data_IF_729421394936
#
_entry.id   IF_729421394936
#
_cell.length_a   1.000
_cell.length_b   1.000
_cell.length_c   1.000
_cell.angle_alpha   90.00
_cell.angle_beta   90.00
_cell.angle_gamma   90.00
#
_symmetry.space_group_name_H-M   'P 1'
#
loop_
_entity.id
_entity.type
_entity.pdbx_description
1 polymer ?
#
# COMPACT_ATOMS: atom_id res chain seq x y z
N UNK A 1 -35.65 -10.53 -8.06
CA UNK A 1 -34.44 -11.18 -9.17
C UNK A 1 -33.46 -11.62 -7.68
N UNK A 2 -33.36 -13.07 -7.49
CA UNK A 2 -32.15 -13.69 -6.46
C UNK A 2 -30.89 -13.46 -7.49
N UNK A 3 -29.86 -12.80 -7.10
CA UNK A 3 -28.49 -13.27 -8.06
C UNK A 3 -28.04 -14.03 -7.19
N UNK A 4 -27.72 -15.41 -8.09
CA UNK A 4 -26.85 -16.47 -7.17
C UNK A 4 -25.26 -16.35 -8.19
N UNK A 5 -24.56 -16.69 -7.01
CA UNK A 5 -23.05 -17.05 -6.92
C UNK A 5 -22.65 -18.09 -8.07
N UNK A 6 -21.97 -17.46 -8.59
CA UNK A 6 -20.88 -17.90 -9.99
C UNK A 6 -19.32 -18.82 -9.31
N UNK A 7 -20.28 -20.24 -8.76
CA UNK A 7 -19.15 -21.29 -8.52
C UNK A 7 -17.87 -21.59 -9.16
N UNK A 8 -17.89 -21.26 -10.51
CA UNK A 8 -16.38 -21.16 -11.04
C UNK A 8 -15.54 -20.48 -10.67
N UNK A 9 -15.88 -19.12 -10.19
CA UNK A 9 -15.50 -17.87 -9.74
C UNK A 9 -14.97 -17.54 -8.78
N UNK A 10 -15.07 -18.34 -7.83
CA UNK A 10 -15.23 -18.38 -6.37
C UNK A 10 -14.57 -19.51 -5.98
N UNK A 11 -13.23 -19.09 -5.43
CA UNK A 11 -12.13 -19.79 -4.73
C UNK A 11 -11.89 -19.89 -3.09
N UNK A 12 -10.91 -20.18 -2.91
CA UNK A 12 -10.62 -20.63 -1.25
C UNK A 12 -9.03 -20.01 -1.17
N UNK A 13 -9.05 -19.32 -0.30
CA UNK A 13 -7.48 -18.85 -0.22
C UNK A 13 -7.30 -18.81 1.06
N UNK A 14 -6.35 -19.98 1.49
CA UNK A 14 -6.03 -19.98 3.10
C UNK A 14 -4.90 -19.05 3.18
N UNK A 15 -4.63 -18.69 4.18
CA UNK A 15 -4.29 -17.75 4.27
C UNK A 15 -3.27 -18.08 5.91
N UNK A 16 -1.78 -18.17 6.03
CA UNK A 16 -0.85 -18.20 7.04
C UNK A 16 -0.90 -19.86 7.37
N UNK A 17 0.76 -19.83 8.20
CA UNK A 17 0.77 -21.47 8.33
C UNK A 17 0.42 -22.33 8.89
N UNK A 18 -0.72 -21.75 10.26
CA UNK A 18 -1.48 -22.32 10.78
C UNK A 18 -3.06 -22.41 10.50
N UNK A 19 -3.21 -22.52 9.05
CA UNK A 19 -4.53 -22.40 8.94
C UNK A 19 -5.01 -23.85 9.01
N UNK A 20 -6.23 -24.54 8.69
CA UNK A 20 -6.53 -25.60 9.17
C UNK A 20 -6.96 -26.45 7.97
N UNK A 21 -6.71 -25.56 6.85
CA UNK A 21 -7.21 -25.92 5.12
C UNK A 21 -8.19 -26.79 5.13
N UNK A 22 -9.68 -26.24 5.69
CA UNK A 22 -10.66 -26.73 5.56
C UNK A 22 -11.33 -26.97 3.94
N UNK A 23 -11.90 -27.39 3.61
CA UNK A 23 -12.68 -27.51 2.80
C UNK A 23 -14.04 -27.01 3.09
N UNK A 24 -14.29 -25.83 1.37
CA UNK A 24 -15.66 -25.19 1.61
C UNK A 24 -16.32 -25.49 0.63
N UNK A 25 -17.57 -25.38 0.73
CA UNK A 25 -18.28 -25.67 -0.64
C UNK A 25 -19.75 -25.12 -0.97
N UNK A 26 -20.45 -24.35 -1.58
CA UNK A 26 -21.42 -23.34 -1.60
C UNK A 26 -22.45 -24.00 -2.45
N UNK A 27 -24.06 -23.54 -2.13
CA UNK A 27 -24.92 -24.04 -2.23
C UNK A 27 -25.24 -23.95 -3.57
N UNK A 28 -25.65 -24.54 -4.69
CA UNK A 28 -25.77 -24.00 -5.96
C UNK A 28 -27.17 -24.50 -6.19
N UNK A 29 -28.20 -23.60 -6.34
CA UNK A 29 -29.61 -24.26 -6.55
C UNK A 29 -30.16 -25.44 -7.80
N UNK A 30 -30.17 -26.20 -7.99
CA UNK A 30 -30.14 -27.09 -8.94
C UNK A 30 -32.03 -27.27 -9.47
N UNK A 31 -32.54 -27.10 -8.93
CA UNK A 31 -34.15 -27.32 -9.47
C UNK A 31 -34.84 -26.89 -8.41
N UNK A 32 -36.17 -25.81 -8.73
CA UNK A 32 -37.70 -25.58 -8.27
C UNK A 32 -37.95 -25.97 -8.89
N UNK A 33 -39.10 -26.91 -7.60
CA UNK A 33 -40.31 -27.72 -8.29
C UNK A 33 -41.30 -26.72 -7.26
N UNK A 34 -42.34 -26.47 -8.06
CA UNK A 34 -43.20 -25.73 -7.99
C UNK A 34 -45.10 -27.07 -7.76
N UNK A 35 -45.28 -27.06 -6.61
CA UNK A 35 -46.35 -27.76 -6.80
C UNK A 35 -47.48 -26.78 -6.21
N UNK A 36 -48.98 -27.74 -6.42
CA UNK A 36 -49.91 -26.42 -6.01
C UNK A 36 -50.26 -25.88 -4.56
N UNK A 37 -49.66 -26.58 -3.50
CA UNK A 37 -49.29 -26.55 -2.42
C UNK A 37 -48.02 -25.62 -1.63
N UNK A 38 -46.59 -26.52 -2.52
CA UNK A 38 -45.35 -26.36 -2.24
C UNK A 38 -44.08 -25.75 -3.07
N UNK A 39 -43.34 -25.11 -2.47
CA UNK A 39 -42.27 -24.83 -3.28
C UNK A 39 -41.05 -24.85 -2.83
N UNK A 40 -40.38 -26.47 -3.20
CA UNK A 40 -38.96 -27.44 -3.10
C UNK A 40 -38.36 -27.21 -3.42
N UNK A 41 -36.92 -26.29 -3.04
CA UNK A 41 -35.83 -26.40 -3.54
C UNK A 41 -34.57 -27.69 -3.30
N UNK A 42 -34.20 -27.33 -4.42
CA UNK A 42 -32.75 -28.77 -4.33
C UNK A 42 -31.45 -28.15 -4.81
N UNK A 43 -30.49 -28.22 -3.36
CA UNK A 43 -29.56 -27.49 -3.73
C UNK A 43 -27.90 -28.56 -3.89
N UNK A 44 -27.51 -28.39 -4.73
CA UNK A 44 -25.90 -28.85 -5.24
C UNK A 44 -24.92 -28.32 -4.65
N UNK A 45 -24.32 -28.93 -3.85
CA UNK A 45 -23.13 -28.35 -3.19
C UNK A 45 -21.87 -28.39 -3.87
N UNK A 46 -21.63 -27.31 -4.67
CA UNK A 46 -19.91 -27.54 -5.02
C UNK A 46 -18.97 -27.08 -5.05
N UNK A 47 -18.05 -27.54 -4.55
CA UNK A 47 -16.61 -27.63 -4.11
C UNK A 47 -15.94 -26.62 -4.16
N UNK A 48 -15.56 -25.73 -3.93
CA UNK A 48 -14.54 -24.63 -3.99
C UNK A 48 -13.52 -24.91 -4.11
N UNK A 49 -12.42 -24.56 -5.41
CA UNK A 49 -11.07 -25.00 -5.43
C UNK A 49 -10.26 -23.98 -4.85
N UNK A 50 -9.15 -24.98 -3.91
CA UNK A 50 -7.77 -24.13 -2.95
C UNK A 50 -6.95 -23.25 -4.11
N UNK A 51 -7.06 -22.03 -3.86
CA UNK A 51 -5.80 -21.37 -4.53
C UNK A 51 -4.25 -20.83 -4.03
N UNK A 52 -3.32 -20.74 -4.25
CA UNK A 52 -2.36 -20.25 -3.32
C UNK A 52 -2.00 -18.88 -3.67
N UNK A 53 -2.96 -18.34 -4.61
CA UNK A 53 -2.55 -16.93 -4.72
C UNK A 53 -4.35 -16.85 -5.43
N UNK A 54 -4.91 -15.25 -5.27
CA UNK A 54 -5.47 -14.54 -5.74
C UNK A 54 -5.65 -13.12 -6.22
N UNK A 55 -6.30 -12.87 -6.92
CA UNK A 55 -6.33 -11.82 -7.57
C UNK A 55 -7.58 -10.88 -6.71
N UNK A 56 -7.54 -10.05 -5.94
CA UNK A 56 -8.57 -9.44 -5.30
C UNK A 56 -8.51 -7.36 -5.49
N UNK A 57 -9.11 -6.93 -6.45
CA UNK A 57 -9.61 -5.38 -6.61
C UNK A 57 -7.80 -4.90 -7.32
N UNK A 58 -7.18 -5.82 -8.18
CA UNK A 58 -6.27 -5.27 -8.58
C UNK A 58 -4.80 -5.79 -8.05
N UNK A 59 -5.18 -6.27 -6.50
CA UNK A 59 -3.97 -6.97 -5.84
C UNK A 59 -4.21 -8.11 -5.95
N UNK A 60 -3.03 -8.97 -6.42
CA UNK A 60 -2.50 -10.69 -6.15
C UNK A 60 -2.39 -11.12 -4.96
N UNK A 61 -3.08 -11.28 -3.89
CA UNK A 61 -2.94 -11.71 -2.53
C UNK A 61 -2.09 -13.15 -2.29
N UNK A 62 -1.45 -13.52 -2.10
CA UNK A 62 -0.87 -14.89 -1.44
C UNK A 62 -0.51 -15.42 -0.34
N UNK A 63 -0.91 -16.85 -0.30
CA UNK A 63 -1.35 -17.23 1.45
C UNK A 63 -0.13 -17.14 2.06
N UNK A 64 1.11 -16.52 1.86
CA UNK A 64 1.94 -15.96 2.74
C UNK A 64 1.70 -14.50 3.12
N UNK A 65 1.28 -13.68 2.29
CA UNK A 65 0.95 -12.54 2.65
C UNK A 65 2.83 -11.63 2.08
N UNK A 66 2.77 -11.96 1.04
CA UNK A 66 4.83 -12.10 1.10
C UNK A 66 4.49 -10.93 0.03
N UNK A 67 3.16 -10.74 -1.03
CA UNK A 67 3.42 -10.32 -2.30
C UNK A 67 4.05 -10.13 -3.07
N UNK A 68 5.52 -11.16 -3.22
CA UNK A 68 6.66 -11.24 -4.49
C UNK A 68 5.82 -11.32 -5.72
N UNK A 69 4.77 -12.17 -5.81
CA UNK A 69 4.31 -12.34 -7.66
C UNK A 69 3.79 -10.92 -7.93
N UNK A 70 3.19 -10.14 -6.80
CA UNK A 70 2.15 -8.64 -7.24
C UNK A 70 3.08 -7.65 -7.69
N UNK A 71 4.23 -8.09 -6.94
CA UNK A 71 5.47 -6.72 -6.73
C UNK A 71 5.71 -7.04 -8.13
N UNK A 72 6.18 -8.47 -8.70
CA UNK A 72 6.87 -8.56 -10.12
C UNK A 72 6.18 -8.58 -11.06
N UNK A 73 4.89 -8.68 -11.03
CA UNK A 73 3.84 -8.26 -12.06
C UNK A 73 3.69 -7.17 -12.28
N UNK A 74 3.46 -6.22 -11.35
CA UNK A 74 3.63 -4.37 -11.72
C UNK A 74 5.21 -4.15 -11.85
N UNK A 75 5.86 -4.45 -11.73
CA UNK A 75 7.64 -4.09 -11.91
C UNK A 75 7.09 -4.41 -13.50
N UNK A 76 7.19 -5.30 -13.92
CA UNK A 76 6.57 -5.77 -15.41
C UNK A 76 5.90 -5.05 -16.04
N UNK A 77 4.76 -4.60 -15.67
CA UNK A 77 3.57 -3.82 -15.85
C UNK A 77 4.52 -2.05 -16.33
N UNK A 78 5.33 -1.95 -15.44
CA UNK A 78 5.77 -0.69 -15.38
C UNK A 78 7.13 -0.90 -16.31
N UNK A 79 7.53 -1.53 -16.58
CA UNK A 79 8.51 -1.44 -17.81
C UNK A 79 8.21 -1.72 -18.86
N UNK A 80 6.80 -2.55 -19.23
CA UNK A 80 6.07 -2.49 -20.95
C UNK A 80 5.94 -1.53 -21.46
N UNK A 81 5.57 0.00 -19.80
CA UNK A 81 5.17 1.14 -20.45
C UNK A 81 6.21 2.15 -20.28
N UNK A 82 7.39 2.01 -19.57
CA UNK A 82 8.78 2.43 -20.18
C UNK A 82 9.40 1.95 -21.56
N UNK A 83 9.33 0.91 -22.00
CA UNK A 83 9.25 0.76 -23.27
C UNK A 83 8.86 1.24 -24.55
N UNK A 84 7.64 1.78 -24.18
CA UNK A 84 6.34 2.17 -24.97
C UNK A 84 6.77 3.68 -25.08
N UNK A 85 7.08 3.98 -24.06
CA UNK A 85 7.55 5.67 -23.77
C UNK A 85 8.71 5.73 -24.96
N UNK A 86 9.95 4.73 -24.21
CA UNK A 86 11.48 4.62 -24.77
C UNK A 86 11.32 4.73 -26.70
N UNK A 87 10.09 4.02 -26.95
CA UNK A 87 10.64 3.56 -28.62
C UNK A 87 9.34 4.57 -29.26
N UNK A 88 8.18 5.17 -28.36
CA UNK A 88 7.34 6.08 -29.76
C UNK A 88 7.77 7.66 -28.99
N UNK A 89 8.55 8.03 -27.95
CA UNK A 89 8.95 9.39 -28.00
C UNK A 89 10.33 9.73 -28.50
N UNK A 90 11.07 9.96 -29.71
CA UNK A 90 12.43 10.10 -29.54
C UNK A 90 13.18 11.37 -29.12
N UNK A 91 12.30 12.58 -28.52
CA UNK A 91 12.47 13.24 -27.75
C UNK A 91 11.89 13.74 -26.48
N UNK A 92 12.58 13.17 -25.68
CA UNK A 92 12.47 13.45 -24.32
C UNK A 92 12.42 14.88 -23.65
N UNK A 93 12.22 15.63 -23.34
CA UNK A 93 12.31 16.87 -22.58
C UNK A 93 11.64 15.79 -21.13
N UNK A 94 12.27 17.39 -19.74
CA UNK A 94 12.32 16.83 -18.59
C UNK A 94 10.75 17.03 -17.85
N UNK A 95 9.74 17.86 -18.79
CA UNK A 95 8.43 18.10 -18.43
C UNK A 95 7.82 17.34 -19.56
N UNK A 96 7.80 16.66 -20.38
CA UNK A 96 7.31 15.73 -20.97
C UNK A 96 7.46 14.33 -20.35
N UNK A 97 8.92 13.64 -19.93
CA UNK A 97 8.88 12.52 -19.06
C UNK A 97 8.39 12.61 -18.01
N UNK A 98 8.24 13.63 -16.96
CA UNK A 98 7.52 13.71 -15.94
C UNK A 98 6.10 13.99 -15.72
N UNK A 99 5.12 13.80 -17.07
CA UNK A 99 3.82 13.80 -17.19
C UNK A 99 3.75 12.10 -17.65
N UNK A 100 4.52 11.58 -19.01
CA UNK A 100 4.23 10.26 -19.12
C UNK A 100 4.50 9.44 -17.96
N UNK A 101 5.88 9.88 -17.38
CA UNK A 101 6.15 9.03 -15.59
C UNK A 101 4.81 9.27 -14.92
N UNK A 102 4.80 9.71 -14.26
CA UNK A 102 3.25 10.11 -13.50
C UNK A 102 2.40 9.48 -14.13
N UNK A 103 1.56 9.56 -15.27
CA UNK A 103 0.85 8.80 -15.61
C UNK A 103 0.40 7.84 -16.11
N UNK A 104 1.62 7.14 -16.64
CA UNK A 104 1.62 5.79 -17.32
C UNK A 104 2.49 5.09 -16.56
N UNK A 105 3.35 4.79 -15.88
CA UNK A 105 4.56 4.39 -15.16
C UNK A 105 4.33 4.25 -13.92
N UNK A 106 4.20 5.54 -13.12
CA UNK A 106 4.31 5.22 -11.35
C UNK A 106 2.59 4.54 -10.69
N UNK A 107 1.70 5.14 -11.49
CA UNK A 107 0.51 3.98 -10.74
C UNK A 107 0.78 2.90 -10.74
N UNK A 108 1.09 2.04 -11.84
CA UNK A 108 1.42 0.23 -11.20
C UNK A 108 2.47 0.34 -9.99
N UNK A 109 3.33 1.23 -9.96
CA UNK A 109 4.16 0.95 -8.97
C UNK A 109 3.33 1.52 -7.42
N UNK A 110 2.43 2.42 -7.60
CA UNK A 110 1.80 2.98 -6.03
C UNK A 110 0.68 2.63 -5.71
N UNK A 111 -0.35 1.79 -7.07
CA UNK A 111 -1.73 1.44 -6.62
C UNK A 111 -1.94 0.49 -5.57
N UNK A 112 -2.33 0.84 -4.90
CA UNK A 112 -3.06 0.43 -3.14
C UNK A 112 -1.60 -0.02 -2.54
N UNK A 113 -0.39 0.73 -2.42
CA UNK A 113 0.54 0.65 -1.71
C UNK A 113 0.56 0.23 -0.78
N UNK A 114 -0.57 0.65 0.38
CA UNK A 114 -0.46 0.18 1.89
C UNK A 114 -0.69 -0.87 2.14
N UNK A 115 -1.71 -1.97 1.04
CA UNK A 115 -1.99 -3.63 1.47
C UNK A 115 -0.68 -4.46 0.98
N UNK A 116 0.37 -3.95 -0.25
CA UNK A 116 1.59 -5.12 -0.49
C UNK A 116 2.66 -4.39 -0.36
N UNK A 117 2.85 -2.97 0.43
CA UNK A 117 4.47 -2.41 0.98
C UNK A 117 5.29 -2.97 1.17
N UNK A 118 6.19 -3.27 0.11
CA UNK A 118 7.71 -4.57 0.14
C UNK A 118 8.43 -4.06 1.63
N UNK A 119 8.61 -5.31 2.41
CA UNK A 119 9.33 -5.52 3.41
C UNK A 119 10.57 -5.72 2.96
N UNK A 120 11.11 -6.31 2.30
CA UNK A 120 12.68 -7.04 2.03
C UNK A 120 13.32 -5.51 1.81
N UNK A 121 14.28 -5.83 1.89
CA UNK A 121 15.47 -4.49 0.71
C UNK A 121 15.52 -4.70 -0.18
N UNK A 122 15.51 -6.02 -0.85
CA UNK A 122 15.84 -6.56 -2.25
C UNK A 122 14.34 -5.98 -3.35
N UNK A 123 12.73 -6.12 -2.41
CA UNK A 123 11.85 -5.45 -3.29
C UNK A 123 11.81 -4.08 -3.20
N UNK A 124 11.95 -3.64 -2.03
CA UNK A 124 12.02 -1.93 -2.47
C UNK A 124 13.39 -1.48 -3.47
N UNK A 125 15.01 -2.12 -3.47
CA UNK A 125 15.54 -2.15 -4.49
C UNK A 125 15.02 -2.52 -5.82
N UNK A 126 14.29 -3.76 -6.36
CA UNK A 126 13.48 -3.62 -7.34
C UNK A 126 12.53 -2.85 -8.02
N UNK A 127 11.40 -1.98 -6.93
CA UNK A 127 10.75 -1.47 -7.45
C UNK A 127 11.02 -0.06 -8.06
N UNK A 128 12.49 0.75 -6.91
CA UNK A 128 13.17 1.76 -7.10
C UNK A 128 13.81 1.78 -8.45
N UNK A 129 14.34 0.63 -8.84
CA UNK A 129 15.18 0.21 -9.76
C UNK A 129 14.68 0.87 -11.58
N UNK A 130 12.94 0.40 -11.36
CA UNK A 130 12.25 0.67 -12.52
C UNK A 130 12.62 2.22 -12.59
N UNK A 131 12.39 3.15 -11.49
CA UNK A 131 12.30 4.50 -11.50
C UNK A 131 13.87 5.16 -11.95
N UNK A 132 14.76 4.53 -11.33
CA UNK A 132 15.89 4.76 -11.50
C UNK A 132 16.60 4.39 -13.02
N UNK A 133 15.54 3.59 -13.63
CA UNK A 133 16.24 3.44 -15.22
C UNK A 133 15.92 4.37 -16.22
N UNK A 134 14.05 5.09 -15.74
CA UNK A 134 12.88 5.47 -15.97
C UNK A 134 13.95 7.14 -16.27
N UNK A 135 14.64 7.75 -15.08
CA UNK A 135 14.92 8.73 -15.24
C UNK A 135 16.15 8.81 -16.36
N UNK A 136 16.79 8.39 -16.70
CA UNK A 136 17.86 7.69 -17.59
C UNK A 136 17.57 7.96 -18.85
N UNK A 137 16.12 7.66 -19.26
CA UNK A 137 15.39 8.37 -20.52
C UNK A 137 15.30 9.79 -21.03
N UNK A 138 15.93 10.42 -20.31
CA UNK A 138 15.99 12.14 -20.41
C UNK A 138 17.47 12.28 -20.46
N UNK A 139 17.47 12.65 -22.00
CA UNK A 139 19.21 12.49 -21.92
C UNK A 139 20.30 13.61 -21.68
N UNK A 140 19.62 14.46 -21.26
CA UNK A 140 20.29 15.87 -20.80
C UNK A 140 20.83 15.61 -19.36
N UNK A 141 19.80 14.62 -18.47
CA UNK A 141 19.85 14.12 -17.33
C UNK A 141 20.80 12.97 -17.17
N UNK A 142 21.10 11.88 -18.34
CA UNK A 142 21.29 10.35 -17.99
C UNK A 142 22.70 10.50 -17.43
N UNK A 143 23.84 11.66 -17.41
CA UNK A 143 25.02 11.71 -16.79
C UNK A 143 25.36 11.84 -15.57
N UNK A 144 23.79 12.36 -14.44
CA UNK A 144 23.85 12.63 -13.04
C UNK A 144 23.92 11.66 -12.53
N UNK A 145 24.30 11.80 -11.23
CA UNK A 145 23.98 10.56 -10.53
C UNK A 145 22.03 10.69 -10.03
N UNK A 146 21.96 9.31 -9.76
CA UNK A 146 20.23 9.12 -9.33
C UNK A 146 19.93 9.88 -8.72
N UNK A 147 20.23 10.89 -7.30
CA UNK A 147 19.82 11.69 -6.36
C UNK A 147 19.45 13.24 -7.37
N UNK A 148 20.63 13.90 -8.38
CA UNK A 148 20.49 14.62 -9.11
C UNK A 148 19.37 14.61 -10.08
N UNK A 149 19.55 13.91 -10.61
CA UNK A 149 18.01 13.47 -11.61
C UNK A 149 16.78 13.26 -10.89
N UNK A 150 16.75 12.88 -10.10
CA UNK A 150 15.40 13.04 -9.29
C UNK A 150 15.32 14.46 -8.64
N UNK A 151 16.29 15.12 -8.22
CA UNK A 151 15.78 16.97 -7.69
C UNK A 151 15.64 17.25 -9.33
N UNK A 152 16.09 17.17 -10.50
CA UNK A 152 15.81 17.98 -11.29
C UNK A 152 14.73 17.63 -11.65
N UNK A 153 14.20 16.54 -11.82
CA UNK A 153 12.91 16.03 -12.47
C UNK A 153 11.91 16.43 -11.11
N UNK A 154 12.14 16.65 -9.64
CA UNK A 154 10.94 17.22 -8.96
C UNK A 154 10.27 15.78 -8.34
N UNK A 155 10.82 14.16 -8.86
CA UNK A 155 10.60 13.33 -8.25
C UNK A 155 10.79 12.43 -7.22
N UNK A 156 9.94 12.50 -6.10
CA UNK A 156 10.63 11.54 -4.90
C UNK A 156 11.10 10.48 -4.89
N UNK A 157 11.70 9.63 -4.34
CA UNK A 157 11.56 8.27 -4.32
C UNK A 157 10.16 7.62 -4.20
N UNK A 158 10.08 6.42 -4.95
CA UNK A 158 9.21 5.38 -4.19
C UNK A 158 9.03 5.14 -3.04
N UNK A 159 10.16 5.02 -2.63
CA UNK A 159 10.30 4.74 -0.87
C UNK A 159 9.71 5.63 -0.02
N UNK A 160 9.99 7.09 -0.24
CA UNK A 160 9.87 7.63 0.25
C UNK A 160 8.30 8.06 0.22
N UNK A 161 7.59 8.06 -0.90
CA UNK A 161 6.00 8.18 -1.59
C UNK A 161 5.20 7.64 -0.87
N UNK A 162 5.82 5.88 -0.53
CA UNK A 162 4.64 4.88 -0.05
C UNK A 162 4.54 5.41 0.96
N UNK A 163 6.12 5.59 2.09
CA UNK A 163 5.48 6.10 3.40
C UNK A 163 4.95 7.50 3.93
N UNK A 164 4.71 8.23 2.41
CA UNK A 164 4.34 9.45 3.08
C UNK A 164 2.32 8.88 2.73
N UNK A 165 2.20 8.39 1.52
CA UNK A 165 0.95 7.87 1.47
C UNK A 165 0.09 6.76 2.84
N UNK A 166 1.33 5.86 3.12
CA UNK A 166 0.95 5.43 4.25
C UNK A 166 0.49 5.89 5.75
N UNK A 167 1.07 7.66 5.63
CA UNK A 167 1.14 8.60 6.80
C UNK A 167 -0.35 9.54 6.82
N UNK A 168 -0.35 9.81 5.54
CA UNK A 168 -2.04 10.36 4.68
C UNK A 168 -3.03 9.07 5.34
N UNK A 169 -3.05 8.08 4.81
CA UNK A 169 -4.33 7.17 4.88
C UNK A 169 -4.00 7.08 6.65
N UNK A 170 -3.11 6.96 7.39
CA UNK A 170 -3.70 6.95 8.38
C UNK A 170 -3.94 8.34 9.25
N UNK A 171 -3.60 9.33 8.56
CA UNK A 171 -3.90 10.43 8.94
C UNK A 171 -5.66 11.12 8.88
N UNK A 172 -6.00 10.36 7.70
CA UNK A 172 -7.35 10.24 7.35
C UNK A 172 -8.51 9.45 8.14
N UNK A 173 -7.45 8.35 8.19
CA UNK A 173 -8.43 7.55 9.62
C UNK A 173 -8.70 7.97 11.09
N UNK A 174 -7.77 8.40 11.17
CA UNK A 174 -8.02 9.20 12.70
C UNK A 174 -8.98 10.18 12.90
N UNK A 175 -8.72 10.88 11.79
CA UNK A 175 -9.97 12.41 11.50
C UNK A 175 -10.70 11.77 11.10
N UNK A 176 -11.50 10.61 10.71
CA UNK A 176 -12.74 9.71 10.65
C UNK A 176 -13.40 9.77 11.80
N UNK A 177 -12.58 8.68 12.80
CA UNK A 177 -13.01 8.22 13.76
C UNK A 177 -13.08 9.50 15.15
N UNK A 178 -12.65 10.76 14.95
CA UNK A 178 -12.47 11.95 15.39
C UNK A 178 -14.29 12.43 15.14
N UNK A 179 -14.19 12.62 14.09
CA UNK A 179 -15.67 13.58 13.66
C UNK A 179 -17.48 12.79 13.72
N UNK A 180 -16.88 11.36 13.86
CA UNK A 180 -18.18 10.16 14.37
C UNK A 180 -18.24 10.98 15.49
N UNK A 181 -18.46 10.90 16.20
CA UNK A 181 -19.03 11.48 17.42
C UNK A 181 -18.48 12.66 18.62
N UNK A 182 -19.67 13.71 18.12
CA UNK A 182 -19.57 14.84 18.68
C UNK A 182 -20.48 14.75 19.61
N UNK A 183 -20.48 13.96 20.33
CA UNK A 183 -21.59 14.01 21.69
C UNK A 183 -20.75 13.51 22.60
N UNK A 184 -19.62 13.10 22.34
CA UNK A 184 -18.73 12.61 24.19
C UNK A 184 -17.32 13.23 24.31
N UNK A 185 -17.02 14.46 23.66
CA UNK A 185 -16.16 14.73 23.47
C UNK A 185 -15.00 13.92 24.40
N UNK A 186 -14.94 12.54 24.35
CA UNK A 186 -14.35 11.61 24.44
C UNK A 186 -13.45 11.12 22.99
N UNK A 187 -12.39 11.27 22.43
CA UNK A 187 -11.05 10.68 22.14
C UNK A 187 -11.21 9.23 21.74
N UNK A 188 -11.84 8.64 21.67
CA UNK A 188 -12.55 7.45 22.35
C UNK A 188 -12.37 6.48 21.03
N UNK A 189 -11.57 5.63 20.14
CA UNK A 189 -11.99 4.73 19.33
C UNK A 189 -13.17 4.00 19.60
N UNK A 190 -14.25 4.35 18.56
CA UNK A 190 -15.33 3.79 18.57
C UNK A 190 -15.78 2.18 18.62
N UNK A 191 -14.52 1.60 18.63
CA UNK A 191 -14.83 -0.05 18.46
C UNK A 191 -14.06 -0.45 19.30
N UNK A 192 -13.96 -1.64 20.20
CA UNK A 192 -13.13 -2.14 20.92
C UNK A 192 -12.04 -3.21 20.11
N UNK A 193 -12.51 -2.95 18.43
CA UNK A 193 -11.32 -3.76 17.76
C UNK A 193 -10.46 -3.15 17.54
N UNK A 194 -10.62 -1.51 18.25
CA UNK A 194 -9.38 -0.70 16.74
C UNK A 194 -7.92 -1.04 17.16
N UNK A 195 -7.45 -1.19 16.14
CA UNK A 195 -6.17 -1.68 15.50
C UNK A 195 -5.29 -0.63 15.98
N UNK A 196 -5.60 0.81 16.88
CA UNK A 196 -5.15 2.05 17.21
C UNK A 196 -5.61 1.48 18.73
N UNK A 197 -4.11 1.57 19.90
CA UNK A 197 -4.07 1.89 20.70
C UNK A 197 -3.62 2.88 21.27
N UNK A 198 -4.31 3.88 22.18
CA UNK A 198 -3.75 5.49 22.31
C UNK A 198 -2.82 5.29 23.50
N UNK A 199 -1.76 6.07 23.42
CA UNK A 199 -0.71 6.22 24.51
C UNK A 199 -1.29 7.36 25.52
N UNK A 200 -2.17 6.85 26.94
CA UNK A 200 -2.44 8.34 27.82
C UNK A 200 -1.47 8.47 28.98
N UNK A 201 -0.26 7.69 28.76
CA UNK A 201 0.68 8.16 29.78
C UNK A 201 1.51 9.26 29.31
N UNK A 202 1.95 10.04 29.96
CA UNK A 202 2.66 11.98 29.15
C UNK A 202 4.25 11.84 29.06
N UNK A 203 4.86 10.34 28.88
CA UNK A 203 5.72 9.99 28.22
C UNK A 203 6.12 11.14 26.89
N UNK A 204 7.47 11.92 26.31
CA UNK A 204 8.00 12.57 25.90
C UNK A 204 7.44 12.18 24.46
N UNK A 205 7.30 13.39 23.44
CA UNK A 205 6.37 13.59 22.37
C UNK A 205 5.29 13.68 22.13
N UNK A 206 4.24 13.76 20.92
CA UNK A 206 2.96 14.58 20.59
C UNK A 206 1.90 13.65 21.08
N UNK A 207 1.08 14.13 21.45
CA UNK A 207 -0.42 13.91 22.03
C UNK A 207 -0.92 12.69 21.81
N UNK A 208 -0.85 12.40 20.08
CA UNK A 208 -1.70 12.11 19.11
C UNK A 208 -0.90 10.18 19.14
N UNK A 209 0.13 9.46 19.76
CA UNK A 209 1.25 8.78 20.20
C UNK A 209 -0.17 7.41 20.24
N UNK A 210 0.57 6.20 19.46
CA UNK A 210 0.00 4.54 19.50
C UNK A 210 0.82 4.14 19.90
N UNK A 211 0.34 3.15 20.95
CA UNK A 211 0.28 1.32 21.04
C UNK A 211 1.23 0.84 19.99
N UNK A 212 2.57 0.38 20.14
CA UNK A 212 3.12 -0.56 18.87
C UNK A 212 3.41 -1.85 19.43
N UNK A 213 2.29 -2.97 19.16
CA UNK A 213 2.51 -4.08 19.50
C UNK A 213 3.94 -4.63 18.66
N UNK A 214 4.24 -5.60 19.63
CA UNK A 214 5.54 -6.25 18.78
C UNK A 214 4.42 -7.25 18.55
N UNK A 215 5.13 -8.05 17.35
CA UNK A 215 4.35 -9.20 16.24
C UNK A 215 5.66 -9.97 15.74
N UNK A 216 4.88 -11.17 15.46
CA UNK A 216 5.59 -12.20 14.45
C UNK A 216 5.27 -11.41 13.17
N UNK A 217 6.54 -12.69 12.86
CA UNK A 217 6.99 -11.67 11.47
C UNK A 217 6.03 -11.47 9.91
N UNK A 218 5.18 -12.14 9.81
CA UNK A 218 3.90 -11.96 9.09
C UNK A 218 3.31 -10.70 9.39
N UNK A 219 3.13 -10.46 10.59
CA UNK A 219 1.86 -9.07 10.83
C UNK A 219 3.58 -7.57 11.63
N UNK A 220 4.36 -8.12 11.18
CA UNK A 220 5.11 -6.97 11.46
C UNK A 220 5.08 -6.12 9.91
N UNK A 221 4.52 -6.85 9.05
CA UNK A 221 4.22 -6.78 7.86
C UNK A 221 2.91 -5.71 7.68
N UNK A 222 2.16 -5.85 8.25
CA UNK A 222 0.92 -5.22 8.28
C UNK A 222 1.47 -3.25 8.32
N UNK A 223 0.08 -3.14 8.11
CA UNK A 223 -0.32 -1.49 7.97
C UNK A 223 0.44 -0.97 9.06
N UNK A 224 -0.63 -1.02 10.18
CA UNK A 224 -0.44 -0.29 11.29
C UNK A 224 1.24 -0.34 11.81
N UNK A 225 1.80 -1.48 12.21
CA UNK A 225 3.00 -2.17 12.61
C UNK A 225 4.24 -1.20 12.12
N UNK A 226 3.95 -0.94 10.43
CA UNK A 226 5.14 -0.37 9.77
C UNK A 226 4.64 1.48 9.66
N UNK A 227 3.64 2.25 9.95
CA UNK A 227 3.13 3.25 9.92
C UNK A 227 3.25 3.86 11.03
N UNK A 228 3.06 3.33 12.33
CA UNK A 228 3.05 3.65 13.57
C UNK A 228 4.54 4.15 14.23
N UNK A 229 5.77 3.66 14.10
CA UNK A 229 6.83 4.11 14.67
C UNK A 229 7.27 5.04 13.76
N UNK A 230 7.13 6.13 12.52
CA UNK A 230 6.93 6.63 11.56
C UNK A 230 6.19 7.69 11.88
N UNK A 231 4.84 6.88 12.18
CA UNK A 231 3.99 8.41 13.16
C UNK A 231 4.61 9.34 14.57
N UNK A 232 4.58 8.18 15.15
CA UNK A 232 4.51 8.46 17.05
C UNK A 232 6.17 9.38 16.76
N UNK A 233 6.81 9.29 15.53
CA UNK A 233 8.16 10.49 15.54
C UNK A 233 7.78 12.16 15.01
N UNK A 234 6.63 11.65 14.64
CA UNK A 234 6.41 13.31 13.53
C UNK A 234 6.16 13.99 14.57
N UNK A 235 6.59 15.33 14.52
CA UNK A 235 6.38 16.61 15.28
C UNK A 235 4.96 17.09 15.59
N UNK A 236 4.80 17.50 16.47
CA UNK A 236 3.58 17.89 16.91
C UNK A 236 2.80 18.45 15.89
N UNK A 237 3.69 19.52 15.61
CA UNK A 237 2.33 20.55 14.57
C UNK A 237 2.44 19.91 13.31
N UNK A 238 3.03 18.73 12.95
CA UNK A 238 2.54 18.28 11.72
C UNK A 238 1.03 17.08 12.34
N UNK A 239 1.02 16.46 13.22
CA UNK A 239 0.27 15.32 13.93
C UNK A 239 -1.09 16.60 14.20
N UNK A 240 -0.58 17.45 14.64
CA UNK A 240 -2.22 18.44 14.97
C UNK A 240 -3.35 19.28 14.17
N UNK A 241 -2.47 18.94 12.70
CA UNK A 241 -3.06 19.61 11.50
C UNK A 241 -4.52 19.61 11.06
N UNK A 242 -4.93 20.68 11.43
CA UNK A 242 -6.52 21.21 11.26
C UNK A 242 -6.91 20.45 9.57
N UNK A 243 -6.30 20.32 8.60
CA UNK A 243 -6.72 19.82 7.90
C UNK A 243 -5.97 18.35 7.09
N UNK A 244 -5.94 17.95 6.27
CA UNK A 244 -5.48 17.15 5.15
C UNK A 244 -4.30 17.65 4.05
N UNK A 245 -4.52 19.04 3.56
CA UNK A 245 -3.83 19.86 2.87
C UNK A 245 -2.43 20.43 3.88
N UNK A 246 -2.84 20.74 5.17
CA UNK A 246 -1.73 21.49 6.22
C UNK A 246 -0.65 20.23 6.75
N UNK A 247 -1.54 18.87 7.02
CA UNK A 247 -0.51 17.50 6.82
C UNK A 247 -0.20 17.58 6.13
N UNK A 248 -0.35 17.35 4.63
CA UNK A 248 0.28 16.83 3.35
C UNK A 248 1.50 17.91 3.47
N UNK A 249 1.67 19.38 4.04
CA UNK A 249 2.97 20.58 3.95
C UNK A 249 3.73 20.44 4.79
N UNK A 250 2.93 19.77 6.58
CA UNK A 250 3.85 19.61 8.01
C UNK A 250 4.88 18.31 6.99
N UNK A 251 4.36 17.17 6.55
CA UNK A 251 4.87 15.93 5.63
C UNK A 251 6.22 16.62 5.46
N UNK A 252 6.24 17.35 4.66
CA UNK A 252 7.25 17.74 3.71
C UNK A 252 8.06 18.76 4.22
N UNK A 253 8.03 18.85 5.36
CA UNK A 253 9.11 20.06 6.30
C UNK A 253 9.39 19.08 7.66
N UNK A 254 9.06 17.62 7.94
CA UNK A 254 9.30 17.24 9.47
C UNK A 254 10.37 16.63 8.93
N UNK A 255 11.16 17.24 9.78
CA UNK A 255 12.60 16.73 10.18
C UNK A 255 12.81 14.90 10.54
N UNK A 256 11.89 14.40 10.84
CA UNK A 256 11.59 12.64 11.36
C UNK A 256 11.69 12.18 10.40
N UNK A 257 11.17 13.02 9.21
CA UNK A 257 11.02 11.84 7.67
C UNK A 257 11.99 12.15 6.58
N UNK A 258 13.03 11.01 6.13
CA UNK A 258 14.31 11.59 4.99
C UNK A 258 13.92 12.03 4.10
N UNK A 259 14.99 12.79 3.74
CA UNK A 259 14.76 13.55 2.31
C UNK A 259 14.10 13.03 1.47
N UNK A 260 12.71 13.36 0.35
CA UNK A 260 12.29 13.02 -0.28
C UNK A 260 12.67 12.32 -1.75
N UNK A 261 14.19 13.00 -1.43
CA UNK A 261 15.27 12.91 -3.06
C UNK A 261 16.81 11.69 -2.97
N UNK A 262 16.53 11.23 -1.27
CA UNK A 262 17.53 10.40 -0.90
C UNK A 262 16.82 8.77 -0.89
N UNK A 263 17.61 7.92 -1.44
CA UNK A 263 17.15 6.57 -1.18
C UNK A 263 17.78 5.97 -0.56
N UNK A 264 17.38 5.95 0.44
CA UNK A 264 17.98 4.95 2.14
C UNK A 264 18.44 3.42 1.47
N UNK A 265 18.28 3.09 0.45
CA UNK A 265 18.99 2.02 0.16
C UNK A 265 20.04 2.02 -0.84
N UNK A 266 20.19 2.82 -1.53
CA UNK A 266 21.72 2.90 -2.30
C UNK A 266 22.99 2.94 -1.31
N UNK A 267 24.11 1.97 -2.09
CA UNK A 267 25.05 2.02 -1.22
C UNK A 267 25.69 3.35 -1.61
N UNK A 268 25.52 4.32 -2.19
CA UNK A 268 26.20 5.75 -2.18
C UNK A 268 25.57 6.46 -1.18
N UNK A 269 24.83 6.08 -0.99
CA UNK A 269 23.69 7.41 0.30
C UNK A 269 24.34 6.96 1.78
N UNK A 270 24.92 5.81 1.99
CA UNK A 270 25.55 4.97 2.92
C UNK A 270 26.69 5.73 3.22
N UNK A 271 27.81 5.83 2.59
CA UNK A 271 29.23 7.25 2.60
C UNK A 271 28.78 8.59 3.42
N UNK A 272 27.77 9.10 2.90
CA UNK A 272 27.40 10.26 3.09
C UNK A 272 26.96 10.69 4.46
N UNK A 273 26.17 9.30 5.37
CA UNK A 273 26.18 9.85 6.74
C UNK A 273 27.26 9.41 7.99
N UNK A 274 28.59 9.17 7.26
CA UNK A 274 29.66 8.64 8.04
C UNK A 274 30.40 9.86 8.10
N UNK A 275 30.30 11.14 7.80
CA UNK A 275 31.06 12.79 7.34
C UNK A 275 30.03 13.49 8.49
#
# INVERSE_FOLDING_TARGET
>A
MQMSFNTKKCHVLHLGHRNTHYDYSLPKMSNIKKTSSSISYTYMFHQLEKVHDEKDLGVTVDDNLNFKLHISQKISKANSMLFLIKNYFQFLDAEMFSLLYKSLVRPHLEYASPVWSPTTKEDIKRIESVQRRATKLVPQLSQLSYTERLVALKLPTLEYRRTRQDLILLFNYIQQDIILDPSTNCKVCRNNSSMLTPITSGTRGHPFRFAIKRHTTVRNRFFTSRVLPIWNRLSTATVTANSLNCFKSGLRKDPSLPSPYIFTHDPASIISRRR
#
